data_IF_597729787970
#
_entry.id   IF_597729787970
#
_cell.length_a   1.000
_cell.length_b   1.000
_cell.length_c   1.000
_cell.angle_alpha   90.00
_cell.angle_beta   90.00
_cell.angle_gamma   90.00
#
_symmetry.space_group_name_H-M   'P 1'
#
loop_
_entity.id
_entity.type
_entity.pdbx_description
1 polymer ?
#
# COMPACT_ATOMS: atom_id res chain seq x y z
N UNK A 1 47.31 35.29 -0.06
CA UNK A 1 45.91 36.07 0.44
C UNK A 1 45.01 35.23 -0.44
N UNK A 2 43.54 34.59 0.30
CA UNK A 2 42.75 34.01 -0.14
C UNK A 2 41.94 33.97 -1.41
N UNK A 3 41.79 32.62 -2.25
CA UNK A 3 40.54 32.27 -2.00
C UNK A 3 40.57 30.77 -1.82
N UNK A 4 40.21 29.68 -0.97
CA UNK A 4 39.62 28.82 -0.63
C UNK A 4 38.03 28.93 -1.49
N UNK A 5 38.11 28.25 -2.79
CA UNK A 5 37.04 27.86 -3.52
C UNK A 5 36.51 26.60 -2.51
N UNK A 6 35.89 26.79 -1.51
CA UNK A 6 35.26 25.55 -1.17
C UNK A 6 33.65 25.42 -1.47
N UNK A 7 33.38 24.20 -2.91
CA UNK A 7 32.67 24.26 -3.17
C UNK A 7 31.93 23.21 -1.97
N UNK A 8 30.74 23.42 -1.78
CA UNK A 8 29.95 23.44 -1.08
C UNK A 8 28.74 22.58 -1.80
N UNK A 9 29.59 21.11 -1.85
CA UNK A 9 28.36 19.82 -2.24
C UNK A 9 27.24 20.03 -1.72
N UNK A 10 26.26 20.60 -1.57
CA UNK A 10 24.81 20.45 -0.76
C UNK A 10 24.15 19.11 -1.31
N UNK A 11 24.84 18.83 -0.49
CA UNK A 11 23.73 17.27 -0.87
C UNK A 11 21.94 17.46 -1.10
N UNK A 12 21.85 17.76 -2.12
CA UNK A 12 20.29 17.59 -1.98
C UNK A 12 19.66 16.33 -1.49
N UNK A 13 18.88 16.40 -0.38
CA UNK A 13 18.17 15.33 0.10
C UNK A 13 17.14 14.92 -1.24
N UNK A 14 17.48 13.50 -1.87
CA UNK A 14 16.86 13.27 -2.93
C UNK A 14 15.33 12.31 -2.07
N UNK A 15 14.36 13.19 -2.19
CA UNK A 15 13.08 12.50 -1.19
C UNK A 15 12.55 11.60 -2.31
N UNK A 16 12.61 10.10 -1.69
CA UNK A 16 12.36 9.18 -2.40
C UNK A 16 11.13 8.83 -2.17
N UNK A 17 9.90 9.11 -3.27
CA UNK A 17 8.57 8.54 -2.73
C UNK A 17 8.70 7.03 -2.67
N UNK A 18 8.97 6.43 -1.76
CA UNK A 18 9.24 4.91 -1.52
C UNK A 18 7.39 4.37 -1.22
N UNK A 19 6.70 3.78 -2.35
CA UNK A 19 5.93 2.99 -2.90
C UNK A 19 5.86 1.65 -1.71
N UNK A 20 4.78 1.76 -0.60
CA UNK A 20 4.80 0.53 0.49
C UNK A 20 3.50 0.70 0.76
N UNK A 21 3.14 -0.41 1.11
CA UNK A 21 2.29 -0.97 2.19
C UNK A 21 2.69 -0.26 3.79
N UNK A 22 1.72 0.76 3.79
CA UNK A 22 1.44 1.41 5.55
C UNK A 22 0.75 0.76 6.30
N UNK A 23 -0.42 -0.14 6.36
CA UNK A 23 -0.92 -1.24 6.85
C UNK A 23 -1.80 -2.01 6.19
N UNK A 24 -1.07 -2.94 6.96
CA UNK A 24 -1.74 -4.55 6.67
C UNK A 24 -2.71 -5.08 7.62
N UNK A 25 -4.03 -5.48 7.48
CA UNK A 25 -4.55 -6.15 8.93
C UNK A 25 -5.49 -7.13 8.53
N UNK A 26 -5.92 -7.79 8.98
CA UNK A 26 -5.10 -7.94 10.84
C UNK A 26 -4.09 -8.70 10.23
N UNK A 27 -3.27 -8.55 11.25
CA UNK A 27 -1.81 -9.28 11.70
C UNK A 27 -2.27 -10.56 12.81
N UNK A 28 -0.95 -11.90 12.45
CA UNK A 28 -1.04 -12.73 13.57
C UNK A 28 -2.22 -13.37 13.38
N UNK A 29 -2.42 -14.14 14.04
CA UNK A 29 -3.91 -15.30 14.75
C UNK A 29 -4.73 -14.41 14.81
N UNK A 30 -5.91 -14.44 14.05
CA UNK A 30 -6.72 -13.46 14.36
C UNK A 30 -8.53 -14.56 14.29
N UNK A 31 -9.18 -14.89 15.08
CA UNK A 31 -10.72 -15.32 15.05
C UNK A 31 -11.16 -14.78 14.47
N UNK A 32 -12.48 -15.36 13.33
CA UNK A 32 -13.72 -14.45 12.92
C UNK A 32 -13.47 -13.18 12.03
N UNK A 33 -11.69 -13.91 10.41
CA UNK A 33 -11.61 -12.85 10.00
C UNK A 33 -12.43 -12.46 9.17
N UNK A 34 -13.30 -11.76 8.92
CA UNK A 34 -14.81 -11.47 7.84
C UNK A 34 -13.71 -10.47 6.62
N UNK A 35 -12.78 -9.48 6.75
CA UNK A 35 -11.83 -8.71 5.58
C UNK A 35 -10.38 -8.47 6.31
N UNK A 36 -9.35 -8.67 5.18
CA UNK A 36 -8.04 -7.91 5.32
C UNK A 36 -8.45 -6.95 4.82
N UNK A 37 -7.38 -5.83 5.03
CA UNK A 37 -7.50 -4.19 4.53
C UNK A 37 -6.16 -4.30 4.48
N UNK A 38 -5.70 -3.49 3.34
CA UNK A 38 -4.10 -3.25 2.82
C UNK A 38 -4.68 -1.59 2.96
N UNK A 39 -3.26 -0.42 3.31
CA UNK A 39 -3.52 0.62 3.10
C UNK A 39 -2.01 0.68 2.59
N UNK A 40 -1.73 1.99 1.68
CA UNK A 40 -0.62 1.86 0.98
C UNK A 40 -0.03 3.78 1.38
N UNK A 41 1.26 3.84 1.09
CA UNK A 41 1.89 4.84 1.22
C UNK A 41 1.10 5.87 0.98
N UNK A 42 1.24 6.24 -0.43
CA UNK A 42 0.83 6.81 -1.65
C UNK A 42 -0.41 5.97 -2.80
N UNK A 43 -0.95 7.20 -4.14
CA UNK A 43 -1.38 6.46 -4.50
C UNK A 43 -1.35 5.21 -4.79
N UNK A 44 -1.97 4.58 -5.13
CA UNK A 44 -1.61 3.03 -6.03
C UNK A 44 -2.51 3.22 -7.05
N UNK A 45 -4.29 3.60 -7.58
CA UNK A 45 -5.02 3.57 -8.30
C UNK A 45 -5.51 4.57 -8.52
N UNK A 46 -5.69 5.54 -9.52
CA UNK A 46 -6.45 7.03 -10.42
C UNK A 46 -7.80 6.38 -9.56
N UNK A 47 -8.27 7.61 -8.84
CA UNK A 47 -9.41 7.81 -8.50
C UNK A 47 -10.62 8.00 -9.02
N UNK A 48 -11.68 7.49 -8.99
CA UNK A 48 -12.57 6.89 -9.58
C UNK A 48 -12.59 6.34 -10.79
N UNK A 49 -11.72 5.44 -10.52
CA UNK A 49 -11.74 4.59 -11.91
C UNK A 49 -12.09 3.25 -11.45
N UNK A 50 -12.97 2.95 -12.25
CA UNK A 50 -13.51 1.42 -12.23
C UNK A 50 -13.09 0.32 -12.61
N UNK A 51 -12.04 0.54 -13.63
CA UNK A 51 -11.85 -0.25 -14.84
C UNK A 51 -10.65 -0.81 -13.75
N UNK A 52 -9.84 -0.42 -12.66
CA UNK A 52 -8.63 -0.82 -11.93
C UNK A 52 -8.98 -2.12 -11.70
N UNK A 53 -7.62 -3.08 -11.88
CA UNK A 53 -7.94 -4.58 -11.62
C UNK A 53 -8.08 -4.53 -9.80
N UNK A 54 -8.80 -5.21 -9.31
CA UNK A 54 -8.87 -5.88 -7.87
C UNK A 54 -8.07 -7.22 -7.32
N UNK A 55 -7.51 -7.68 -8.70
CA UNK A 55 -6.54 -8.88 -9.11
C UNK A 55 -5.23 -8.90 -8.19
N UNK A 56 -4.63 -7.85 -7.25
CA UNK A 56 -3.47 -7.21 -6.58
C UNK A 56 -2.29 -7.87 -5.89
N UNK A 57 -3.28 -9.18 -5.42
CA UNK A 57 -2.53 -10.15 -4.05
C UNK A 57 -2.74 -11.22 -4.42
N UNK A 58 -1.38 -12.43 -4.33
CA UNK A 58 -1.75 -13.34 -4.40
C UNK A 58 -2.57 -14.07 -2.84
N UNK A 59 -3.18 -15.08 -2.83
CA UNK A 59 -4.11 -15.33 -1.72
C UNK A 59 -4.09 -16.21 -1.34
N UNK A 60 -2.80 -16.92 -0.76
CA UNK A 60 -2.80 -18.46 0.14
C UNK A 60 -3.84 -18.30 1.00
N UNK A 61 -5.23 -18.81 0.46
CA UNK A 61 -6.21 -18.81 1.69
C UNK A 61 -7.10 -19.51 1.20
N UNK A 62 -7.73 -21.16 1.85
CA UNK A 62 -8.66 -22.22 1.12
C UNK A 62 -10.11 -21.66 0.87
N UNK A 63 -10.16 -20.83 1.69
CA UNK A 63 -11.43 -19.85 1.31
C UNK A 63 -11.75 -18.20 0.47
N UNK A 64 -11.87 -18.60 -0.49
CA UNK A 64 -12.09 -17.40 -1.28
C UNK A 64 -12.63 -16.10 -0.82
N UNK A 65 -12.30 -15.27 -1.38
CA UNK A 65 -13.17 -13.75 -0.90
C UNK A 65 -13.10 -12.80 -1.79
N UNK A 66 -13.51 -12.05 -2.25
CA UNK A 66 -13.38 -10.52 -3.45
C UNK A 66 -12.67 -9.55 -2.92
N UNK A 67 -11.53 -8.96 -3.88
CA UNK A 67 -10.57 -8.22 -3.95
C UNK A 67 -11.62 -6.42 -4.32
N UNK A 68 -11.78 -5.30 -3.06
CA UNK A 68 -11.66 -4.37 -4.31
C UNK A 68 -10.94 -3.19 -3.65
N UNK A 69 -11.13 -2.08 -4.15
CA UNK A 69 -10.47 -0.61 -4.10
C UNK A 69 -11.65 -0.05 -3.07
N UNK A 70 -10.81 1.02 -2.05
CA UNK A 70 -12.20 1.56 -1.62
C UNK A 70 -11.56 2.73 -1.48
N UNK A 71 -10.70 3.24 -1.94
CA UNK A 71 -10.26 4.69 -2.17
C UNK A 71 -8.48 4.15 -3.30
N UNK A 72 -8.29 5.55 -3.81
CA UNK A 72 -6.91 5.31 -4.34
C UNK A 72 -5.64 5.19 -3.34
N UNK A 73 -5.89 4.33 -2.00
CA UNK A 73 -4.96 4.25 -1.30
C UNK A 73 -4.96 3.04 0.00
N UNK A 74 -6.60 2.38 -0.36
CA UNK A 74 -6.86 1.53 0.48
C UNK A 74 -7.54 0.74 -0.33
N UNK A 75 -7.39 -0.88 -0.11
CA UNK A 75 -8.23 -1.71 -0.62
C UNK A 75 -8.07 -2.67 0.66
N UNK A 76 -9.40 -3.72 -0.18
CA UNK A 76 -9.60 -4.87 0.89
C UNK A 76 -10.03 -5.61 0.35
N UNK A 77 -9.67 -7.11 0.93
CA UNK A 77 -10.12 -8.55 0.68
C UNK A 77 -11.29 -8.88 1.47
N UNK A 78 -12.27 -9.44 1.06
CA UNK A 78 -13.45 -9.53 2.30
C UNK A 78 -14.09 -11.17 1.34
N UNK A 79 -14.22 -11.38 2.85
CA UNK A 79 -15.15 -13.17 2.81
C UNK A 79 -16.29 -12.91 2.30
N UNK A 80 -16.82 -13.98 2.40
CA UNK A 80 -18.61 -13.83 2.10
C UNK A 80 -19.37 -14.27 3.68
N UNK A 81 -18.81 -14.80 4.52
CA UNK A 81 -18.92 -15.14 5.82
C UNK A 81 -17.59 -15.31 6.54
N UNK A 82 -17.55 -14.57 7.72
CA UNK A 82 -16.17 -14.87 8.58
C UNK A 82 -15.68 -16.38 8.62
N UNK A 83 -14.20 -16.36 8.86
CA UNK A 83 -12.86 -17.32 8.91
C UNK A 83 -13.49 -18.11 10.04
#
# INVERSE_FOLDING_TARGET
>A
MIKFLFVLFFSLPLFSIDLKISDFNPQGNVKRVKQVKVSFSDQMVPLGNPKVSSDIFIIDCPKKGKGRWLDDRNYIYEFPEEL
#
